data_IF_113726228220
#
_entry.id   IF_113726228220
#
_cell.length_a   1.000
_cell.length_b   1.000
_cell.length_c   1.000
_cell.angle_alpha   90.00
_cell.angle_beta   90.00
_cell.angle_gamma   90.00
#
_symmetry.space_group_name_H-M   'P 1'
#
loop_
_entity.id
_entity.type
_entity.pdbx_description
1 polymer ?
#
# COMPACT_ATOMS: atom_id res chain seq x y z
N UNK A 1 -2.17 6.47 -21.09
CA UNK A 1 -1.34 6.38 -20.13
C UNK A 1 -0.18 5.81 -20.52
N UNK A 2 1.02 6.22 -20.12
CA UNK A 2 2.25 5.77 -19.76
C UNK A 2 2.52 4.39 -19.50
N UNK A 3 3.02 3.11 -19.55
CA UNK A 3 3.37 1.92 -18.97
C UNK A 3 3.46 2.17 -17.34
N UNK A 4 4.09 3.46 -17.08
CA UNK A 4 4.32 3.72 -15.73
C UNK A 4 3.16 4.35 -15.08
N UNK A 5 2.35 5.25 -15.78
CA UNK A 5 1.36 5.88 -15.08
C UNK A 5 0.55 4.04 -14.94
N UNK A 6 0.21 3.47 -15.61
CA UNK A 6 -0.51 2.25 -15.59
C UNK A 6 0.40 1.04 -14.77
N UNK A 7 1.44 1.02 -14.27
CA UNK A 7 2.20 0.25 -13.33
C UNK A 7 1.75 1.05 -11.62
N UNK A 8 1.77 2.49 -11.70
CA UNK A 8 1.46 3.35 -10.06
C UNK A 8 -0.02 2.79 -10.47
N UNK A 9 -1.18 2.80 -11.10
CA UNK A 9 -2.10 2.87 -10.72
C UNK A 9 -2.96 0.96 -10.24
N UNK A 10 -2.03 0.27 -10.61
CA UNK A 10 -2.34 -1.12 -10.75
C UNK A 10 -1.83 -1.29 -8.73
N UNK A 11 -0.43 -0.93 -8.56
CA UNK A 11 -0.11 -0.59 -7.49
C UNK A 11 -0.55 -0.02 -6.06
N UNK A 12 -1.58 1.19 -6.53
CA UNK A 12 -2.21 1.78 -5.48
C UNK A 12 -3.93 0.99 -5.51
N UNK A 13 -4.15 0.49 -6.68
CA UNK A 13 -5.23 -0.87 -6.51
C UNK A 13 -4.54 -1.72 -5.52
N UNK A 14 -3.57 -2.71 -4.92
CA UNK A 14 -3.63 -3.19 -4.81
C UNK A 14 -3.38 -3.06 -3.27
N UNK A 15 -2.56 -2.28 -3.07
CA UNK A 15 -1.62 -1.18 -1.96
C UNK A 15 -3.79 -0.98 -0.99
N UNK A 16 -4.37 -0.35 -1.85
CA UNK A 16 -5.42 0.04 -1.13
C UNK A 16 -6.64 -1.59 -1.10
N UNK A 17 -6.27 -2.42 -1.30
CA UNK A 17 -6.89 -3.52 -1.11
C UNK A 17 -6.51 -4.58 0.24
N UNK A 18 -4.89 -3.82 1.42
CA UNK A 18 -4.60 -4.91 2.17
C UNK A 18 -5.38 -4.20 3.36
N UNK A 19 -5.71 -5.35 3.99
CA UNK A 19 -7.14 -4.86 5.31
C UNK A 19 -6.24 -5.78 6.55
N UNK A 20 -6.95 -5.56 7.60
CA UNK A 20 -6.64 -6.29 8.74
C UNK A 20 -6.03 -7.76 8.74
N UNK A 21 -6.73 -8.68 8.19
CA UNK A 21 -6.58 -9.64 8.10
C UNK A 21 -5.18 -10.16 7.59
N UNK A 22 -5.14 -9.30 6.63
CA UNK A 22 -3.29 -9.37 5.90
C UNK A 22 -2.13 -8.79 7.11
N UNK A 23 -2.60 -7.88 7.50
CA UNK A 23 -1.59 -7.49 8.66
C UNK A 23 -1.53 -8.07 9.68
N UNK A 24 -2.35 -9.01 10.25
CA UNK A 24 -2.82 -10.34 11.01
C UNK A 24 -1.72 -11.02 10.84
N UNK A 25 -1.14 -11.61 9.86
CA UNK A 25 -0.12 -12.52 9.33
C UNK A 25 1.08 -11.67 9.77
N UNK A 26 1.24 -10.68 10.20
CA UNK A 26 2.81 -10.04 10.96
C UNK A 26 2.58 -10.04 12.07
N UNK A 27 3.92 -10.18 12.24
CA UNK A 27 4.04 -10.27 14.05
C UNK A 27 3.72 -9.10 14.54
N UNK A 28 3.33 -8.72 15.87
CA UNK A 28 2.42 -8.51 16.75
C UNK A 28 3.04 -7.21 16.84
N UNK A 29 4.30 -7.40 17.14
CA UNK A 29 5.61 -6.19 17.23
C UNK A 29 5.98 -5.37 15.93
N UNK A 30 5.55 -5.80 14.68
CA UNK A 30 5.85 -5.11 13.72
C UNK A 30 4.67 -4.57 12.90
N UNK A 31 3.50 -5.20 13.53
CA UNK A 31 2.31 -4.81 12.45
C UNK A 31 2.06 -3.44 12.93
N UNK A 32 2.51 -2.55 13.47
CA UNK A 32 2.68 -0.67 13.74
C UNK A 32 3.50 -0.05 12.56
N UNK A 33 4.45 -0.97 12.47
CA UNK A 33 5.56 -0.43 11.17
C UNK A 33 5.14 -1.26 9.77
N UNK A 34 4.31 -1.69 9.79
CA UNK A 34 3.90 -2.24 8.64
C UNK A 34 3.06 -1.48 7.85
N UNK A 35 1.63 -0.62 8.85
CA UNK A 35 0.71 -0.23 8.90
C UNK A 35 1.19 0.96 8.16
N UNK A 36 2.41 2.10 9.18
CA UNK A 36 2.52 3.43 8.74
C UNK A 36 3.15 3.29 7.33
N UNK A 37 4.18 2.07 6.94
CA UNK A 37 4.71 1.85 5.53
C UNK A 37 3.60 1.92 4.68
N UNK A 38 2.47 1.17 4.59
CA UNK A 38 1.21 0.95 3.57
C UNK A 38 0.73 2.41 3.53
N UNK A 39 0.40 3.05 4.55
CA UNK A 39 -0.16 4.05 4.64
C UNK A 39 0.66 5.39 4.06
N UNK A 40 2.28 5.50 4.53
CA UNK A 40 3.02 6.16 3.22
C UNK A 40 2.93 5.71 2.00
N UNK A 41 3.00 4.80 1.71
CA UNK A 41 3.19 4.17 0.10
C UNK A 41 2.14 4.60 -0.66
N UNK A 42 0.66 4.11 0.02
CA UNK A 42 -0.61 4.77 -0.43
C UNK A 42 -0.63 6.33 -0.94
N UNK A 43 -0.68 6.83 0.40
CA UNK A 43 -0.17 8.43 0.40
C UNK A 43 0.39 8.78 -0.82
N UNK A 44 1.77 8.37 -0.81
CA UNK A 44 2.17 8.28 -2.02
C UNK A 44 1.67 8.49 -3.39
N UNK A 45 1.35 7.08 -3.41
CA UNK A 45 0.90 6.55 -4.95
C UNK A 45 -0.55 7.36 -5.12
N UNK A 46 -1.78 7.89 -4.25
CA UNK A 46 -2.46 8.71 -3.98
C UNK A 46 -1.74 10.25 -5.24
N UNK A 47 -0.82 10.56 -4.55
CA UNK A 47 -0.51 11.85 -5.39
C UNK A 47 0.59 11.57 -6.02
N UNK A 48 0.38 10.78 -7.14
CA UNK A 48 1.32 10.56 -7.96
C UNK A 48 0.71 10.72 -9.48
N UNK A 49 -0.70 10.83 -9.20
CA UNK A 49 -1.69 11.12 -10.44
C UNK A 49 -1.66 12.03 -10.36
#
# INVERSE_FOLDING_TARGET
MTSHQIFLANLYLLVSTINFDDLSKVTLDKQHVVVDRIEALEYYLKNAF
#
